data_IF_152818560076
#
_entry.id   IF_152818560076
#
_cell.length_a   1.000
_cell.length_b   1.000
_cell.length_c   1.000
_cell.angle_alpha   90.00
_cell.angle_beta   90.00
_cell.angle_gamma   90.00
#
_symmetry.space_group_name_H-M   'P 1'
#
loop_
_entity.id
_entity.type
_entity.pdbx_description
1 polymer ?
#
# COMPACT_ATOMS: atom_id res chain seq x y z
N UNK A 1 7.32 -0.58 -17.71
CA UNK A 1 7.84 0.31 -16.88
C UNK A 1 6.58 1.88 -17.52
N UNK A 2 6.51 2.17 -18.51
CA UNK A 2 5.33 3.61 -18.61
C UNK A 2 4.12 3.30 -18.24
N UNK A 3 3.45 2.31 -18.29
CA UNK A 3 2.24 1.58 -17.17
C UNK A 3 2.31 1.85 -16.10
N UNK A 4 3.53 1.59 -15.09
CA UNK A 4 3.94 1.91 -13.81
C UNK A 4 3.88 3.25 -13.82
N UNK A 5 4.99 4.25 -13.98
CA UNK A 5 5.07 5.45 -14.13
C UNK A 5 3.64 6.34 -14.77
N UNK A 6 2.89 5.77 -15.43
CA UNK A 6 1.85 6.70 -15.12
C UNK A 6 0.81 6.31 -14.02
N UNK A 7 1.04 5.27 -13.40
CA UNK A 7 -0.35 4.62 -12.59
C UNK A 7 0.52 5.49 -11.13
N UNK A 8 1.72 5.08 -10.89
CA UNK A 8 2.54 6.02 -9.88
C UNK A 8 2.59 7.39 -9.70
N UNK A 9 2.50 8.46 -10.97
CA UNK A 9 2.38 9.99 -11.11
C UNK A 9 0.44 10.56 -10.42
N UNK A 10 -0.26 9.23 -11.39
CA UNK A 10 -1.86 9.37 -10.80
C UNK A 10 -1.73 9.23 -9.28
N UNK A 11 -1.76 8.35 -8.86
CA UNK A 11 -1.35 7.55 -7.10
C UNK A 11 -0.71 9.06 -7.09
N UNK A 12 0.63 9.37 -6.81
CA UNK A 12 1.02 11.03 -6.27
C UNK A 12 0.03 11.90 -5.92
N UNK A 13 -0.17 12.02 -7.02
CA UNK A 13 -1.09 13.58 -7.65
C UNK A 13 -2.41 12.81 -6.78
N UNK A 14 -3.02 11.79 -6.36
CA UNK A 14 -4.03 11.55 -5.64
C UNK A 14 -4.13 11.82 -3.85
N UNK A 15 -2.75 10.67 -4.07
CA UNK A 15 -2.52 10.86 -2.30
C UNK A 15 -2.06 12.87 -2.10
N UNK A 16 -1.62 13.66 -2.59
CA UNK A 16 -1.09 14.86 -2.74
C UNK A 16 -2.92 15.67 -2.40
N UNK A 17 -3.86 15.30 -3.19
CA UNK A 17 -4.57 15.66 -2.72
C UNK A 17 -5.38 15.38 -1.68
N UNK A 18 -5.48 13.73 -1.11
CA UNK A 18 -6.01 13.22 -0.15
C UNK A 18 -5.56 13.17 1.46
N UNK A 19 -4.10 13.59 1.24
CA UNK A 19 -2.91 13.33 2.02
C UNK A 19 -3.66 12.24 3.08
N UNK A 20 -3.58 11.16 2.61
CA UNK A 20 -4.59 9.62 3.79
C UNK A 20 -4.14 9.61 4.81
N UNK A 21 -4.52 9.30 6.09
CA UNK A 21 -3.84 8.78 7.31
C UNK A 21 -4.48 7.56 7.83
N UNK A 22 -3.76 6.44 7.62
CA UNK A 22 -4.32 5.22 8.45
C UNK A 22 -4.44 5.32 10.07
N UNK A 23 -5.27 5.11 10.77
CA UNK A 23 -5.42 4.81 12.04
C UNK A 23 -5.97 3.74 12.69
N UNK A 24 -5.41 2.87 13.30
CA UNK A 24 -5.98 1.61 14.13
C UNK A 24 -5.88 2.04 15.38
N UNK A 25 -7.72 1.76 16.29
CA UNK A 25 -8.34 2.06 17.27
C UNK A 25 -9.09 1.22 17.59
N UNK A 26 -8.77 0.52 18.58
CA UNK A 26 -9.74 -0.57 19.22
C UNK A 26 -9.30 -1.81 18.15
N UNK A 27 -10.69 -2.44 17.70
CA UNK A 27 -10.77 -3.41 16.74
C UNK A 27 -11.59 -3.29 15.17
N UNK A 28 -10.45 -1.41 14.95
CA UNK A 28 -11.21 -0.70 13.97
C UNK A 28 -9.82 -0.47 13.12
N UNK A 29 -9.49 -0.32 11.76
CA UNK A 29 -9.15 0.62 10.88
C UNK A 29 -9.54 1.23 10.34
N UNK A 30 -9.05 2.52 10.53
CA UNK A 30 -9.47 4.06 9.97
C UNK A 30 -8.54 4.17 8.90
N UNK A 31 -9.02 4.86 7.49
CA UNK A 31 -8.20 5.42 6.74
C UNK A 31 -8.89 6.69 6.93
N UNK A 32 -8.42 7.88 7.29
CA UNK A 32 -8.74 9.37 7.35
C UNK A 32 -8.10 10.67 6.48
N UNK A 33 -9.15 11.50 6.02
CA UNK A 33 -8.91 12.18 5.16
C UNK A 33 -9.05 13.65 5.47
N UNK A 34 -8.63 14.21 5.61
CA UNK A 34 -8.73 15.92 6.42
C UNK A 34 -9.56 16.50 5.29
N UNK A 35 -11.20 17.13 5.51
CA UNK A 35 -11.91 17.61 4.77
C UNK A 35 -11.53 19.49 4.71
N UNK A 36 -11.22 20.13 5.82
CA UNK A 36 -11.21 21.60 6.60
C UNK A 36 -10.00 22.20 5.41
N UNK A 37 -8.92 21.28 5.54
CA UNK A 37 -7.74 22.03 4.57
C UNK A 37 -8.27 21.34 3.28
N UNK A 38 -9.07 20.90 2.56
CA UNK A 38 -8.63 20.18 1.54
C UNK A 38 -9.96 20.94 0.40
N UNK A 39 -9.72 21.33 -0.83
CA UNK A 39 -10.03 21.84 -1.76
C UNK A 39 -11.49 21.57 -2.67
N UNK A 40 -12.03 20.14 -1.84
CA UNK A 40 -13.19 19.58 -2.11
C UNK A 40 -13.98 19.51 -0.92
N UNK A 41 -15.18 19.01 -1.62
CA UNK A 41 -16.54 19.30 -0.41
C UNK A 41 -16.51 17.97 0.55
N UNK A 42 -17.11 17.53 1.26
CA UNK A 42 -17.33 15.92 2.06
C UNK A 42 -17.48 15.04 1.28
N UNK A 43 -18.57 15.06 0.33
CA UNK A 43 -18.80 13.69 -0.26
C UNK A 43 -17.94 13.74 -1.60
N UNK A 44 -17.37 14.48 -2.08
CA UNK A 44 -16.30 14.65 -3.30
C UNK A 44 -14.71 14.01 -2.26
N UNK A 45 -14.32 14.22 -0.91
CA UNK A 45 -13.89 13.58 -0.52
C UNK A 45 -13.77 12.57 -0.08
N UNK A 46 -15.15 11.70 0.27
CA UNK A 46 -15.12 10.79 0.35
C UNK A 46 -14.90 9.36 -0.43
N UNK A 47 -15.08 10.05 -1.76
CA UNK A 47 -15.06 9.28 -3.36
C UNK A 47 -13.46 9.22 -3.19
N UNK A 48 -13.29 10.00 -3.34
CA UNK A 48 -11.56 10.53 -2.74
C UNK A 48 -10.58 9.45 -2.05
N UNK A 49 -11.68 9.69 -0.98
CA UNK A 49 -10.94 8.75 0.34
C UNK A 49 -10.85 6.83 -0.51
N UNK A 50 -12.31 6.88 -0.75
CA UNK A 50 -12.50 5.47 -1.58
C UNK A 50 -11.18 4.99 -2.45
N UNK A 51 -11.17 6.22 -3.60
CA UNK A 51 -10.48 6.01 -4.54
C UNK A 51 -8.96 5.64 -4.33
N UNK A 52 -8.39 6.61 -3.08
CA UNK A 52 -6.88 6.36 -2.96
C UNK A 52 -6.64 5.13 -2.53
N UNK A 53 -7.73 4.65 -1.69
CA UNK A 53 -7.45 3.17 -1.64
C UNK A 53 -7.52 2.07 -2.22
N UNK A 54 -8.91 2.34 -3.70
CA UNK A 54 -8.41 1.50 -4.63
C UNK A 54 -7.05 1.72 -5.42
N UNK A 55 -6.42 2.49 -6.03
CA UNK A 55 -5.28 2.78 -6.04
C UNK A 55 -3.95 1.82 -5.03
N UNK A 56 -4.23 2.33 -3.96
CA UNK A 56 -3.15 1.24 -3.25
C UNK A 56 -3.73 -0.38 -3.48
N UNK A 57 -4.67 -0.63 -4.17
CA UNK A 57 -5.13 -2.07 -4.50
C UNK A 57 -4.68 -2.44 -5.77
N UNK A 58 -4.77 -1.27 -6.51
CA UNK A 58 -3.55 -1.56 -7.99
C UNK A 58 -2.28 -1.42 -7.77
N UNK A 59 -1.82 -1.09 -6.78
CA UNK A 59 -0.53 -1.11 -6.25
C UNK A 59 -0.24 -2.01 -6.25
N UNK A 60 -0.44 -2.51 -5.07
CA UNK A 60 -0.10 -4.32 -4.66
C UNK A 60 0.05 -5.00 -6.14
N UNK A 61 -0.64 -5.10 -6.71
CA UNK A 61 -1.12 -6.44 -8.07
C UNK A 61 0.45 -5.32 -8.72
N UNK A 62 0.40 -4.37 -9.28
CA UNK A 62 0.86 -4.11 -10.00
C UNK A 62 2.62 -4.26 -9.80
N UNK A 63 3.01 -4.43 -8.70
CA UNK A 63 3.93 -5.20 -8.43
C UNK A 63 4.12 -6.60 -8.80
N UNK A 64 3.06 -7.06 -8.15
CA UNK A 64 2.97 -8.76 -8.74
C UNK A 64 3.55 -8.50 -9.75
N UNK A 65 2.49 -8.12 -10.89
CA UNK A 65 2.74 -8.06 -12.43
C UNK A 65 4.82 -8.14 -12.90
N UNK A 66 4.61 -7.06 -11.91
CA UNK A 66 6.29 -6.64 -12.33
C UNK A 66 7.31 -7.45 -11.77
N UNK A 67 6.56 -8.44 -11.22
CA UNK A 67 7.47 -9.66 -10.34
C UNK A 67 7.50 -10.64 -11.60
N UNK A 68 6.61 -11.01 -12.40
CA UNK A 68 6.07 -12.06 -13.13
C UNK A 68 6.65 -11.17 -14.89
N UNK A 69 6.59 -10.20 -15.02
CA UNK A 69 7.15 -9.76 -16.25
C UNK A 69 8.71 -9.77 -16.03
N UNK A 70 9.40 -9.61 -15.15
CA UNK A 70 10.70 -9.87 -14.77
C UNK A 70 11.41 -11.50 -15.27
N UNK A 71 10.78 -12.22 -14.41
CA UNK A 71 10.53 -13.35 -15.04
C UNK A 71 10.70 -13.74 -16.09
N UNK A 72 9.57 -13.69 -17.02
CA UNK A 72 9.58 -13.40 -18.45
C UNK A 72 10.31 -12.91 -19.43
N UNK A 73 11.14 -11.99 -19.02
CA UNK A 73 12.21 -11.28 -19.32
C UNK A 73 13.25 -12.37 -19.21
N UNK A 74 13.31 -13.90 -18.19
CA UNK A 74 14.77 -14.41 -17.85
C UNK A 74 14.28 -15.38 -19.00
N UNK A 75 12.98 -16.21 -19.14
CA UNK A 75 12.52 -17.02 -19.55
C UNK A 75 11.71 -16.96 -20.64
N UNK A 76 12.40 -17.39 -22.35
CA UNK A 76 11.83 -17.40 -23.33
C UNK A 76 10.47 -17.97 -23.88
N UNK A 77 10.37 -19.20 -22.87
CA UNK A 77 9.05 -20.08 -23.37
C UNK A 77 7.79 -19.16 -22.29
N UNK A 78 8.46 -18.18 -21.27
CA UNK A 78 7.17 -17.65 -20.61
C UNK A 78 7.03 -16.53 -21.71
N UNK A 79 8.06 -15.69 -21.84
CA UNK A 79 8.12 -14.29 -22.46
C UNK A 79 6.72 -14.40 -23.22
N UNK A 80 5.69 -15.62 -24.23
CA UNK A 80 5.35 -15.69 -24.80
C UNK A 80 3.78 -15.00 -24.05
N UNK A 81 3.84 -14.73 -22.89
CA UNK A 81 2.65 -14.68 -22.34
C UNK A 81 2.67 -12.83 -22.16
N UNK A 82 3.88 -11.70 -22.33
CA UNK A 82 3.46 -10.62 -22.39
C UNK A 82 3.64 -10.06 -23.89
N UNK A 83 3.11 -11.24 -24.96
CA UNK A 83 2.86 -10.33 -26.21
C UNK A 83 1.65 -10.06 -26.54
N UNK A 84 1.06 -9.86 -27.27
CA UNK A 84 -0.55 -9.02 -28.02
C UNK A 84 -1.11 -9.29 -27.17
N UNK A 85 -2.45 -9.81 -27.15
CA UNK A 85 -3.52 -9.24 -26.65
C UNK A 85 -3.60 -9.63 -25.07
N UNK A 86 -2.20 -10.62 -24.84
CA UNK A 86 -2.20 -11.02 -23.30
C UNK A 86 -1.34 -10.27 -22.56
N UNK A 87 -0.45 -9.15 -22.89
CA UNK A 87 -0.57 -7.86 -22.16
C UNK A 87 -1.74 -7.24 -21.63
N UNK A 88 -2.45 -6.92 -22.40
CA UNK A 88 -3.59 -5.91 -22.16
C UNK A 88 -4.24 -6.76 -21.24
N UNK A 89 -4.47 -7.95 -21.18
CA UNK A 89 -5.26 -8.65 -20.06
C UNK A 89 -4.36 -8.55 -19.04
N UNK A 90 -3.28 -8.72 -18.47
CA UNK A 90 -2.45 -8.56 -17.59
C UNK A 90 -2.45 -7.55 -17.05
N UNK A 91 -2.58 -5.83 -17.93
CA UNK A 91 -2.80 -5.08 -17.42
C UNK A 91 -4.13 -4.68 -16.84
N UNK A 92 -5.09 -5.57 -16.95
CA UNK A 92 -6.60 -5.43 -16.86
C UNK A 92 -6.76 -5.63 -15.13
N UNK A 93 -5.70 -6.85 -14.71
CA UNK A 93 -5.44 -6.95 -13.57
C UNK A 93 -5.53 -6.22 -12.32
N UNK A 94 -5.01 -5.42 -12.37
CA UNK A 94 -4.61 -4.50 -11.43
C UNK A 94 -5.94 -2.97 -11.31
N UNK A 95 -6.64 -2.83 -12.28
CA UNK A 95 -6.82 -2.15 -12.74
C UNK A 95 -8.82 -2.75 -11.57
N UNK A 96 -8.70 -4.33 -12.06
CA UNK A 96 -9.72 -5.03 -11.74
C UNK A 96 -9.60 -4.67 -10.25
N UNK A 97 -8.21 -5.32 -9.37
CA UNK A 97 -8.08 -5.40 -7.91
C UNK A 97 -8.43 -3.94 -7.29
N UNK A 98 -8.10 -2.71 -7.79
CA UNK A 98 -8.29 -1.40 -7.51
C UNK A 98 -9.86 -1.28 -7.58
N UNK A 99 -10.76 -1.67 -8.63
CA UNK A 99 -12.12 -1.46 -8.63
C UNK A 99 -12.75 -2.12 -7.43
N UNK A 100 -12.51 -4.29 -6.96
CA UNK A 100 -12.19 -4.33 -6.13
C UNK A 100 -12.64 -3.69 -4.72
N UNK A 101 -11.13 -3.02 -4.45
CA UNK A 101 -10.80 -2.66 -3.12
C UNK A 101 -11.62 -1.20 -2.91
N UNK A 102 -11.68 -0.80 -4.37
CA UNK A 102 -12.28 0.93 -3.97
C UNK A 102 -14.06 0.90 -3.61
N UNK A 103 -14.65 0.00 -4.54
CA UNK A 103 -15.72 -0.17 -4.19
C UNK A 103 -16.27 -1.38 -2.76
N UNK A 104 -15.28 -2.01 -1.68
CA UNK A 104 -15.45 -2.75 -1.08
C UNK A 104 -15.03 -1.27 0.51
N UNK A 105 -14.42 -0.65 -0.02
CA UNK A 105 -13.91 1.16 1.13
C UNK A 105 -15.21 1.55 0.78
N UNK A 106 -15.48 1.66 -0.51
CA UNK A 106 -16.73 2.99 -0.16
C UNK A 106 -18.20 1.95 0.07
N UNK A 107 -18.40 1.16 -0.09
CA UNK A 107 -20.07 0.49 0.10
C UNK A 107 -19.98 -0.65 1.52
N UNK A 108 -19.02 -1.29 1.92
CA UNK A 108 -18.91 -2.41 3.15
C UNK A 108 -18.29 -1.44 4.22
N UNK A 109 -17.39 -0.31 3.98
CA UNK A 109 -16.44 -0.05 4.74
C UNK A 109 -16.88 2.03 5.37
N UNK A 110 -17.45 2.20 4.76
CA UNK A 110 -18.79 3.29 4.93
C UNK A 110 -18.81 4.11 6.35
N UNK A 111 -18.66 5.07 6.50
CA UNK A 111 -18.49 5.85 7.75
C UNK A 111 -20.16 5.62 8.94
N UNK A 112 -20.05 4.98 10.00
CA UNK A 112 -20.83 4.64 11.00
C UNK A 112 -21.17 6.26 11.76
N UNK A 113 -22.48 6.25 11.98
CA UNK A 113 -23.13 7.40 12.28
C UNK A 113 -22.95 7.30 14.13
N UNK A 114 -22.79 6.01 14.52
CA UNK A 114 -22.99 5.46 15.77
C UNK A 114 -21.12 5.92 16.58
N UNK A 115 -20.06 5.71 15.39
CA UNK A 115 -18.97 5.72 15.59
C UNK A 115 -17.82 7.70 15.35
N UNK A 116 -19.13 8.51 14.33
CA UNK A 116 -18.76 9.71 14.19
C UNK A 116 -19.17 10.40 15.50
N UNK A 117 -20.62 10.13 15.92
CA UNK A 117 -20.79 10.48 17.48
C UNK A 117 -19.90 10.15 18.56
N UNK A 118 -19.25 9.05 18.63
CA UNK A 118 -18.59 8.50 19.04
C UNK A 118 -16.83 9.02 19.49
N UNK A 119 -16.54 9.61 18.32
CA UNK A 119 -15.49 10.27 17.89
C UNK A 119 -15.62 11.56 18.84
N UNK A 120 -16.83 11.97 18.08
CA UNK A 120 -17.22 13.67 18.52
C UNK A 120 -17.26 13.65 20.05
N UNK A 121 -17.79 12.21 20.76
CA UNK A 121 -17.63 12.49 22.25
C UNK A 121 -16.45 12.47 22.75
N UNK A 122 -15.42 11.98 22.52
CA UNK A 122 -14.28 11.49 22.72
C UNK A 122 -13.41 12.96 22.75
N UNK A 123 -13.61 14.07 21.46
CA UNK A 123 -12.80 14.76 20.97
C UNK A 123 -13.51 15.90 22.17
N UNK A 124 -14.49 15.99 22.28
CA UNK A 124 -14.78 16.83 23.13
C UNK A 124 -14.44 16.39 24.91
N UNK A 125 -14.81 15.58 25.20
CA UNK A 125 -13.48 15.17 26.61
C UNK A 125 -12.55 15.76 26.51
N UNK A 126 -11.45 15.35 25.37
CA UNK A 126 -10.46 15.78 25.04
C UNK A 126 -10.12 16.78 25.20
N UNK A 127 -10.92 17.66 24.43
CA UNK A 127 -10.71 19.15 24.40
C UNK A 127 -10.83 19.87 25.70
N UNK A 128 -11.73 19.73 26.59
CA UNK A 128 -12.17 19.64 28.15
C UNK A 128 -10.72 19.04 29.30
N UNK A 129 -10.09 18.19 28.67
CA UNK A 129 -8.84 17.74 29.61
C UNK A 129 -7.49 18.30 29.05
N UNK A 130 -7.36 18.67 28.01
CA UNK A 130 -6.38 19.77 27.48
C UNK A 130 -6.25 21.24 27.75
N UNK A 131 -7.58 21.19 28.17
CA UNK A 131 -7.57 22.78 29.00
C UNK A 131 -6.78 22.63 30.40
N UNK A 132 -6.91 21.77 30.96
CA UNK A 132 -7.12 20.99 32.31
C UNK A 132 -5.46 20.26 32.88
N UNK A 133 -4.59 20.16 32.03
CA UNK A 133 -3.79 19.37 32.07
C UNK A 133 -2.86 19.46 30.47
N UNK A 134 -1.39 20.48 30.30
CA UNK A 134 -0.98 20.48 29.35
C UNK A 134 -0.28 19.11 29.10
N UNK A 135 -0.42 18.07 28.74
CA UNK A 135 -0.35 16.38 28.51
C UNK A 135 -0.13 16.61 27.16
N UNK A 136 1.12 16.48 26.30
CA UNK A 136 1.10 15.97 25.06
C UNK A 136 0.94 14.74 24.64
N UNK A 137 -0.35 14.25 24.06
CA UNK A 137 -0.70 12.99 23.99
C UNK A 137 -1.53 12.63 22.58
N UNK A 138 -1.68 11.35 21.69
CA UNK A 138 -1.49 10.95 20.49
C UNK A 138 -2.99 11.63 20.25
N UNK A 139 -3.89 12.30 20.50
CA UNK A 139 -5.00 13.15 20.06
C UNK A 139 -4.39 14.07 19.56
N UNK A 140 -3.74 14.73 19.88
CA UNK A 140 -2.89 15.70 19.41
C UNK A 140 -3.10 15.87 17.40
N UNK A 141 -2.94 14.67 17.15
CA UNK A 141 -3.19 14.01 15.69
C UNK A 141 -4.87 14.54 15.25
N UNK A 142 -5.73 13.78 15.91
CA UNK A 142 -7.04 14.11 15.64
C UNK A 142 -7.42 15.59 16.17
N UNK A 143 -6.77 16.18 16.45
CA UNK A 143 -6.82 17.73 16.49
C UNK A 143 -7.90 18.50 15.46
N UNK A 144 -8.59 17.61 14.21
CA UNK A 144 -9.98 17.96 13.58
C UNK A 144 -10.74 17.72 13.90
N UNK A 145 -12.08 18.86 14.07
CA UNK A 145 -13.49 18.42 14.39
C UNK A 145 -13.54 17.24 13.78
N UNK A 146 -15.13 16.51 13.91
CA UNK A 146 -15.66 15.74 13.10
C UNK A 146 -16.31 15.61 12.18
N UNK A 147 -16.55 16.69 12.27
CA UNK A 147 -17.07 17.74 10.99
C UNK A 147 -15.58 17.64 9.54
N UNK A 148 -14.64 17.99 10.61
CA UNK A 148 -13.55 18.48 9.37
C UNK A 148 -12.98 17.27 8.67
N UNK A 149 -13.17 15.73 9.32
CA UNK A 149 -13.04 14.81 8.39
C UNK A 149 -13.71 13.60 8.10
N UNK A 150 -13.52 12.87 7.36
CA UNK A 150 -14.32 11.79 6.17
C UNK A 150 -13.14 10.26 6.68
N UNK A 151 -14.03 9.67 7.10
CA UNK A 151 -12.98 8.05 7.21
C UNK A 151 -13.54 7.09 6.69
N UNK A 152 -12.35 6.22 5.70
CA UNK A 152 -13.45 4.99 5.73
C UNK A 152 -12.74 3.37 6.59
N UNK A 153 -13.31 2.79 7.13
CA UNK A 153 -13.09 1.78 7.50
C UNK A 153 -13.77 0.95 8.18
N UNK A 154 -12.94 -0.75 8.86
CA UNK A 154 -14.10 -1.86 9.24
C UNK A 154 -13.82 -2.12 10.16
N UNK A 155 -15.23 -2.05 11.04
CA UNK A 155 -15.76 -2.56 11.98
C UNK A 155 -15.88 -3.91 13.00
N UNK A 156 -14.95 -4.54 13.21
CA UNK A 156 -14.82 -5.99 13.20
C UNK A 156 -15.96 -6.49 14.19
N UNK A 157 -16.16 -5.96 15.63
CA UNK A 157 -17.05 -6.29 16.79
C UNK A 157 -17.58 -4.81 17.54
N UNK A 158 -18.86 -4.73 16.58
CA UNK A 158 -19.54 -3.71 17.07
C UNK A 158 -20.23 -4.14 18.13
N UNK A 159 -20.73 -2.97 19.53
CA UNK A 159 -21.36 -3.89 20.65
C UNK A 159 -22.50 -3.45 19.98
N UNK A 160 -23.48 -4.54 20.44
CA UNK A 160 -25.14 -4.53 20.16
C UNK A 160 -25.83 -3.51 21.63
N UNK A 161 -27.03 -3.56 21.44
CA UNK A 161 -27.72 -2.58 22.32
C UNK A 161 -27.63 -3.58 23.52
N UNK A 162 -27.19 -4.60 24.17
CA UNK A 162 -26.52 -5.35 25.49
C UNK A 162 -25.18 -5.82 25.51
N UNK A 163 -24.52 -4.72 24.67
CA UNK A 163 -22.86 -4.45 25.56
C UNK A 163 -22.29 -6.08 24.69
N UNK A 164 -23.06 -6.71 23.93
CA UNK A 164 -22.42 -8.30 23.41
C UNK A 164 -21.78 -7.59 22.02
N UNK A 165 -20.18 -7.86 22.33
CA UNK A 165 -19.46 -7.92 20.86
C UNK A 165 -19.90 -9.02 19.95
N UNK A 166 -20.45 -9.02 18.75
CA UNK A 166 -20.48 -9.53 18.21
C UNK A 166 -19.94 -9.52 16.19
N UNK A 167 -19.17 -10.33 15.64
CA UNK A 167 -18.63 -10.12 14.51
C UNK A 167 -19.65 -9.32 13.71
N UNK A 168 -19.22 -8.59 12.84
CA UNK A 168 -19.86 -7.82 11.74
C UNK A 168 -19.54 -8.77 10.93
N UNK A 169 -20.29 -9.61 10.20
CA UNK A 169 -19.90 -10.54 8.86
C UNK A 169 -19.83 -9.84 7.43
N UNK A 170 -20.65 -8.50 7.43
CA UNK A 170 -20.57 -7.69 6.01
C UNK A 170 -18.86 -7.27 6.25
N UNK A 171 -18.58 -6.71 7.32
CA UNK A 171 -17.24 -6.34 7.73
C UNK A 171 -15.89 -7.29 7.35
N UNK A 172 -16.18 -8.70 8.10
CA UNK A 172 -15.79 -9.47 8.07
C UNK A 172 -15.57 -10.23 6.14
N UNK A 173 -16.58 -10.30 5.51
CA UNK A 173 -16.43 -10.54 4.21
C UNK A 173 -15.50 -9.51 3.44
N UNK A 174 -16.00 -8.13 3.76
CA UNK A 174 -15.05 -7.11 3.01
C UNK A 174 -13.83 -7.04 3.54
N UNK A 175 -13.37 -7.22 4.33
CA UNK A 175 -11.84 -7.75 5.04
C UNK A 175 -11.11 -9.22 4.06
N UNK A 176 -11.98 -10.29 3.93
CA UNK A 176 -11.64 -11.21 3.22
C UNK A 176 -11.62 -10.91 2.00
N UNK A 177 -12.23 -10.36 1.16
CA UNK A 177 -12.03 -9.36 -0.15
C UNK A 177 -10.57 -8.75 0.19
N UNK A 178 -10.00 -7.91 0.97
CA UNK A 178 -9.04 -6.81 0.86
C UNK A 178 -7.64 -8.27 1.08
N UNK A 179 -8.35 -9.10 1.78
CA UNK A 179 -7.09 -10.23 2.12
C UNK A 179 -7.41 -11.20 0.75
N UNK A 180 -7.69 -10.71 0.33
CA UNK A 180 -7.48 -12.24 -0.86
C UNK A 180 -6.63 -11.23 -2.21
N UNK A 181 -6.99 -9.51 -2.29
CA UNK A 181 -6.20 -9.09 -3.20
C UNK A 181 -4.45 -9.14 -2.88
N UNK A 182 -4.49 -8.71 -1.44
CA UNK A 182 -3.02 -8.82 -0.69
C UNK A 182 -2.36 -10.33 -1.18
N UNK A 183 -3.30 -10.91 -0.28
CA UNK A 183 -2.65 -12.50 -0.49
C UNK A 183 -2.26 -13.11 -1.54
N UNK A 184 -3.25 -13.17 -2.77
CA UNK A 184 -2.45 -13.41 -4.00
C UNK A 184 -1.95 -12.69 -5.03
N UNK A 185 -1.38 -11.37 -4.57
CA UNK A 185 -0.04 -10.58 -4.53
C UNK A 185 0.83 -11.23 -4.14
N UNK A 186 0.56 -10.84 -3.05
CA UNK A 186 1.88 -11.70 -2.25
C UNK A 186 2.33 -12.66 -2.55
N UNK A 187 1.95 -13.55 -2.70
CA UNK A 187 2.34 -15.02 -3.39
C UNK A 187 2.67 -14.77 -4.35
N UNK A 188 1.96 -14.17 -5.52
CA UNK A 188 2.49 -13.94 -6.92
C UNK A 188 4.28 -13.21 -7.02
N UNK A 189 4.05 -12.61 -5.94
CA UNK A 189 5.64 -11.62 -5.94
C UNK A 189 6.51 -12.57 -5.18
N UNK A 190 6.28 -13.56 -4.28
CA UNK A 190 7.29 -14.74 -3.66
C UNK A 190 7.56 -15.46 -4.74
N UNK A 191 6.65 -16.21 -5.34
CA UNK A 191 6.70 -17.16 -6.54
C UNK A 191 7.44 -16.64 -7.67
N UNK A 192 7.29 -15.52 -8.08
CA UNK A 192 8.07 -15.34 -9.31
C UNK A 192 9.31 -14.47 -8.51
N UNK A 193 9.73 -13.99 -7.77
CA UNK A 193 10.77 -13.54 -6.55
C UNK A 193 11.79 -14.65 -7.04
N UNK A 194 11.45 -15.90 -6.14
CA UNK A 194 11.87 -16.96 -6.33
C UNK A 194 12.29 -17.28 -7.72
N UNK A 195 11.82 -17.41 -8.49
CA UNK A 195 11.47 -18.37 -9.61
C UNK A 195 12.98 -17.58 -10.28
N UNK A 196 12.80 -16.10 -10.35
CA UNK A 196 14.05 -14.97 -11.22
C UNK A 196 15.35 -15.50 -10.04
N UNK A 197 14.75 -15.63 -9.42
CA UNK A 197 16.62 -15.71 -8.47
C UNK A 197 16.82 -17.44 -8.79
N UNK A 198 16.60 -18.41 -8.53
CA UNK A 198 16.85 -19.58 -9.18
C UNK A 198 17.22 -19.78 -10.92
N UNK A 199 16.65 -19.01 -11.25
CA UNK A 199 16.81 -18.69 -13.04
C UNK A 199 18.21 -18.11 -13.40
N UNK A 200 18.04 -17.03 -12.40
CA UNK A 200 19.46 -16.25 -13.01
C UNK A 200 20.73 -16.51 -12.03
N UNK A 201 20.47 -17.57 -11.24
CA UNK A 201 21.68 -18.20 -10.49
C UNK A 201 21.81 -19.49 -11.03
N UNK A 202 21.11 -19.90 -12.00
CA UNK A 202 21.24 -21.01 -12.75
C UNK A 202 22.21 -20.67 -14.44
N UNK A 203 21.54 -19.03 -15.06
CA UNK A 203 22.45 -18.44 -16.14
C UNK A 203 23.89 -18.13 -15.84
N UNK A 204 23.95 -17.55 -14.31
CA UNK A 204 25.03 -17.29 -14.06
C UNK A 204 26.66 -18.64 -14.00
N UNK A 205 26.01 -19.58 -13.36
CA UNK A 205 26.76 -20.33 -13.57
C UNK A 205 27.35 -21.22 -14.77
N UNK A 206 26.31 -20.70 -16.13
CA UNK A 206 26.67 -20.92 -17.13
C UNK A 206 27.53 -20.25 -18.30
N UNK A 207 27.03 -18.89 -17.83
CA UNK A 207 27.64 -17.83 -18.47
C UNK A 207 29.31 -17.79 -18.61
N UNK A 208 30.02 -17.48 -19.60
CA UNK A 208 31.27 -17.44 -19.67
C UNK A 208 31.43 -15.83 -19.98
N UNK A 209 33.02 -15.44 -19.29
CA UNK A 209 33.17 -14.08 -19.53
C UNK A 209 33.14 -13.39 -18.46
N UNK A 210 33.88 -12.24 -18.21
CA UNK A 210 34.25 -11.95 -16.86
C UNK A 210 33.38 -10.74 -16.80
N UNK A 211 33.10 -9.64 -17.76
CA UNK A 211 32.00 -8.66 -17.58
C UNK A 211 30.12 -9.04 -17.59
N UNK A 212 30.24 -10.07 -18.58
CA UNK A 212 28.89 -10.45 -18.41
C UNK A 212 28.05 -11.41 -17.33
N UNK A 213 29.42 -12.13 -16.49
CA UNK A 213 28.80 -12.54 -15.21
C UNK A 213 28.82 -10.83 -14.22
N UNK A 214 29.76 -9.92 -14.12
CA UNK A 214 29.94 -8.89 -13.71
C UNK A 214 28.70 -8.00 -13.29
N UNK A 215 27.54 -7.65 -14.74
CA UNK A 215 26.52 -7.41 -14.96
C UNK A 215 25.74 -8.20 -14.50
N UNK A 216 25.25 -9.30 -14.80
CA UNK A 216 24.15 -10.24 -14.43
C UNK A 216 24.46 -10.51 -12.43
N UNK A 217 25.33 -10.17 -11.79
CA UNK A 217 25.65 -9.89 -10.34
C UNK A 217 24.70 -8.70 -10.03
N UNK A 218 25.22 -8.26 -10.35
CA UNK A 218 24.53 -6.61 -10.31
C UNK A 218 23.32 -6.34 -9.75
N UNK A 219 22.88 -6.64 -11.52
CA UNK A 219 21.19 -6.92 -11.69
C UNK A 219 20.68 -7.79 -10.43
N UNK A 220 21.02 -9.02 -10.22
CA UNK A 220 20.90 -10.19 -9.39
C UNK A 220 20.60 -9.83 -8.43
N UNK A 221 21.72 -8.43 -7.34
CA UNK A 221 21.51 -8.39 -6.23
C UNK A 221 20.83 -7.32 -6.25
N UNK A 222 20.84 -6.18 -7.08
CA UNK A 222 19.56 -5.39 -7.66
C UNK A 222 18.21 -5.95 -7.30
N UNK A 223 17.80 -6.78 -7.90
CA UNK A 223 16.40 -7.57 -8.05
C UNK A 223 16.53 -8.03 -6.73
N UNK A 224 16.83 -8.99 -6.01
CA UNK A 224 16.85 -9.24 -4.44
C UNK A 224 16.42 -7.96 -3.73
N UNK A 225 17.25 -7.22 -3.77
CA UNK A 225 16.97 -5.99 -2.81
C UNK A 225 15.50 -5.10 -2.89
N UNK A 226 15.05 -5.47 -4.32
CA UNK A 226 14.08 -4.72 -4.94
C UNK A 226 12.31 -5.60 -4.11
N UNK A 227 12.79 -6.84 -4.67
CA UNK A 227 12.12 -8.00 -4.20
C UNK A 227 11.56 -7.97 -2.62
N UNK A 228 12.73 -7.91 -1.91
CA UNK A 228 12.46 -7.63 -0.15
C UNK A 228 11.93 -6.40 0.08
N UNK A 229 12.19 -5.05 -0.73
CA UNK A 229 12.02 -3.61 -0.71
C UNK A 229 9.86 -3.84 -0.48
N UNK A 230 8.95 -3.65 -1.05
CA UNK A 230 7.88 -4.18 -1.15
C UNK A 230 7.34 -4.98 -0.09
N UNK A 231 7.89 -6.20 -0.02
CA UNK A 231 7.62 -7.24 1.25
C UNK A 231 7.20 -6.79 2.78
N UNK A 232 9.13 -5.79 2.80
CA UNK A 232 9.29 -5.08 3.67
C UNK A 232 8.32 -3.66 4.36
N UNK A 233 7.85 -3.26 3.25
CA UNK A 233 7.57 -1.64 3.62
C UNK A 233 5.77 -1.71 2.90
N UNK A 234 5.83 -2.41 2.36
CA UNK A 234 4.17 -2.22 1.71
C UNK A 234 3.41 -3.54 2.51
N UNK A 235 3.73 -5.09 2.45
CA UNK A 235 3.37 -6.29 2.62
C UNK A 235 2.72 -6.68 3.52
N UNK A 236 4.34 -6.46 4.54
CA UNK A 236 3.88 -6.33 6.44
C UNK A 236 3.19 -5.51 6.60
N UNK A 237 3.34 -4.29 6.61
CA UNK A 237 2.75 -3.20 7.26
C UNK A 237 1.73 -3.39 7.28
N UNK A 238 1.10 -3.57 5.98
CA UNK A 238 -0.27 -3.12 5.81
C UNK A 238 -0.86 -4.87 6.30
N UNK A 239 -0.85 -6.05 6.42
CA UNK A 239 -1.00 -7.62 6.45
C UNK A 239 -1.40 -7.14 8.54
N UNK A 240 0.00 -6.46 9.18
CA UNK A 240 -0.17 -6.30 10.29
C UNK A 240 -1.76 -5.30 10.55
N UNK A 241 -1.51 -4.20 9.98
CA UNK A 241 -2.60 -3.19 9.90
C UNK A 241 -4.07 -4.08 10.16
N UNK A 242 -4.43 -4.94 9.23
CA UNK A 242 -5.50 -5.95 9.44
C UNK A 242 -5.97 -7.23 10.12
N UNK A 243 -4.88 -7.49 10.01
CA UNK A 243 -4.46 -8.49 11.30
C UNK A 243 -5.08 -7.90 12.50
N UNK A 244 -4.23 -7.31 13.15
CA UNK A 244 -4.20 -6.76 14.29
C UNK A 244 -5.51 -6.71 14.89
N UNK A 245 -6.46 -5.82 14.08
CA UNK A 245 -7.90 -5.14 14.87
C UNK A 245 -8.60 -6.45 14.74
N UNK A 246 -8.77 -7.60 13.83
CA UNK A 246 -9.44 -8.93 13.76
C UNK A 246 -9.48 -9.78 15.11
N UNK A 247 -7.83 -9.97 15.91
CA UNK A 247 -7.71 -9.59 16.83
C UNK A 247 -7.89 -9.37 18.13
N UNK A 248 -8.66 -8.31 17.86
CA UNK A 248 -8.34 -6.85 19.25
C UNK A 248 -7.34 -6.23 19.82
N UNK A 249 -6.19 -6.52 18.93
CA UNK A 249 -5.18 -5.58 18.56
C UNK A 249 -4.89 -4.45 18.31
N UNK A 250 -5.30 -3.70 19.22
CA UNK A 250 -4.99 -2.12 19.22
C UNK A 250 -3.28 -1.74 18.79
N UNK A 251 -3.32 -0.94 17.90
CA UNK A 251 -2.20 -0.63 17.67
C UNK A 251 -1.59 0.95 18.01
N UNK A 252 -2.53 1.44 18.46
CA UNK A 252 -2.60 2.87 18.58
C UNK A 252 -1.36 3.55 17.52
N UNK A 253 -0.09 4.09 18.27
CA UNK A 253 0.71 4.84 17.23
C UNK A 253 1.57 4.07 16.77
N UNK A 254 1.07 2.87 16.28
CA UNK A 254 2.09 2.24 15.24
C UNK A 254 1.61 2.30 14.31
N UNK A 255 0.54 2.60 13.95
CA UNK A 255 -0.40 3.13 13.06
C UNK A 255 0.48 3.55 12.04
N UNK A 256 0.79 4.62 12.76
CA UNK A 256 1.77 6.18 12.18
C UNK A 256 2.91 5.82 11.15
N UNK A 257 3.14 4.86 12.04
CA UNK A 257 4.86 4.02 11.22
C UNK A 257 4.07 3.73 9.97
N UNK A 258 2.96 2.96 9.94
CA UNK A 258 2.47 1.96 8.84
C UNK A 258 2.33 3.36 7.36
N UNK A 259 1.35 3.93 7.56
CA UNK A 259 1.25 5.44 6.91
C UNK A 259 2.77 5.61 6.24
N UNK A 260 3.47 6.16 7.34
CA UNK A 260 5.11 6.48 6.75
C UNK A 260 5.39 5.19 5.81
N UNK A 261 5.54 4.42 6.33
CA UNK A 261 5.90 3.41 5.15
C UNK A 261 6.23 2.66 3.89
N UNK A 262 4.31 3.03 3.96
CA UNK A 262 3.60 3.18 2.88
C UNK A 262 3.94 4.35 1.95
N UNK A 263 3.66 5.41 2.80
CA UNK A 263 4.37 6.77 1.95
C UNK A 263 5.32 6.83 0.98
N UNK A 264 6.35 6.18 1.86
CA UNK A 264 7.95 6.43 1.73
C UNK A 264 8.79 5.32 0.68
N UNK A 265 7.90 3.89 0.82
CA UNK A 265 8.10 2.93 -0.65
C UNK A 265 8.62 3.28 -1.53
N UNK A 266 7.57 4.32 -2.30
CA UNK A 266 8.10 4.76 -4.01
C UNK A 266 9.54 5.33 -4.15
N UNK A 267 9.50 6.21 -3.04
CA UNK A 267 11.02 6.86 -3.14
C UNK A 267 12.28 5.90 -3.11
N UNK A 268 12.20 4.47 -1.87
CA UNK A 268 12.89 3.41 -1.96
C UNK A 268 12.75 2.16 -2.95
N UNK A 269 11.80 2.08 -3.41
CA UNK A 269 11.83 1.08 -4.52
C UNK A 269 12.89 1.32 -5.91
N UNK A 270 13.47 2.63 -6.27
CA UNK A 270 14.11 2.80 -7.27
C UNK A 270 15.51 2.98 -6.85
N UNK A 271 15.70 3.16 -5.31
CA UNK A 271 17.46 3.29 -5.30
C UNK A 271 18.18 2.18 -5.24
N UNK A 272 17.59 0.60 -5.09
CA UNK A 272 18.67 -0.52 -5.53
C UNK A 272 19.44 -0.45 -6.77
N UNK A 273 18.42 -0.64 -7.83
CA UNK A 273 18.83 0.13 -9.41
C UNK A 273 20.09 0.78 -9.36
N UNK A 274 19.41 2.29 -8.86
CA UNK A 274 20.59 3.81 -8.96
C UNK A 274 21.74 3.15 -8.77
N UNK A 275 22.07 2.64 -7.51
CA UNK A 275 23.14 2.77 -6.52
C UNK A 275 23.92 1.10 -6.90
N UNK A 276 23.36 0.53 -7.16
CA UNK A 276 23.81 -1.08 -7.30
C UNK A 276 24.62 -1.18 -8.49
N UNK A 277 23.62 -0.95 -9.46
CA UNK A 277 23.88 -1.08 -11.40
C UNK A 277 25.08 0.08 -11.46
N UNK A 278 26.56 -0.70 -11.78
CA UNK A 278 26.99 0.71 -12.37
C UNK A 278 26.95 1.84 -13.50
N UNK A 279 26.11 0.97 -14.54
CA UNK A 279 25.81 2.08 -15.70
C UNK A 279 24.93 3.52 -14.87
N UNK A 280 23.49 3.00 -14.27
CA UNK A 280 22.79 4.01 -13.73
C UNK A 280 23.49 4.55 -12.84
N UNK A 281 24.22 4.35 -12.06
CA UNK A 281 25.01 4.54 -10.92
C UNK A 281 26.05 5.97 -11.19
N UNK A 282 26.78 5.19 -12.58
CA UNK A 282 27.37 6.52 -13.36
C UNK A 282 26.59 7.80 -13.72
N UNK A 283 25.96 7.50 -14.14
CA UNK A 283 24.70 8.50 -14.81
C UNK A 283 24.17 9.33 -13.69
N UNK A 284 23.99 9.01 -12.80
CA UNK A 284 23.60 9.68 -11.46
C UNK A 284 24.24 10.28 -10.71
N UNK A 285 24.98 9.82 -10.13
CA UNK A 285 26.55 9.95 -9.26
C UNK A 285 27.84 11.18 -10.26
N UNK A 286 28.10 10.27 -11.01
CA UNK A 286 28.84 10.33 -12.15
C UNK A 286 28.94 11.83 -12.82
N UNK A 287 30.00 13.06 -12.32
CA UNK A 287 29.95 14.27 -12.87
C UNK A 287 30.21 13.65 -14.58
N UNK A 288 29.08 14.64 -15.61
CA UNK A 288 29.56 14.36 -16.98
C UNK A 288 31.37 14.85 -17.01
N UNK A 289 31.58 13.66 -17.59
CA UNK A 289 33.12 14.08 -18.35
C UNK A 289 32.48 14.48 -19.56
N UNK A 290 32.46 15.77 -19.36
CA UNK A 290 32.20 16.28 -20.85
C UNK A 290 33.63 15.90 -21.62
N UNK A 291 33.63 15.37 -22.62
CA UNK A 291 34.79 15.07 -23.99
C UNK A 291 34.86 16.73 -24.50
#
# INVERSE_FOLDING_TARGET
MIYICVFEILYTILGVLTKPYVHSYTSRVIVIVDVKNSIFSRPVNKILNSLICGFYGCSVSIFAIHFMYRYGALDRTYQKHFKGWKMVVLCSIPIFYGIIWGLTMHFIFEEDKAFTEFIRFKNTIFKISKRLCSRRDIWDLFELPVEDIVYTGSYYYPEDKNGVQSMNLRAAGGMAVLWFVIGSSTFTVIYFGLSCYIKIRKIMKKTEGNFSKSLQRQLFRALVIQAAIPLLLLYIPCSIVFVCPLIQIDLGNMSAFISVSVAIYPAIDPLPTLLIIKNYRKATIGKHKYL
#
